data_IF_878476007990
#
_entry.id   IF_878476007990
#
_cell.length_a   1.000
_cell.length_b   1.000
_cell.length_c   1.000
_cell.angle_alpha   90.00
_cell.angle_beta   90.00
_cell.angle_gamma   90.00
#
_symmetry.space_group_name_H-M   'P 1'
#
loop_
_entity.id
_entity.type
_entity.pdbx_description
1 polymer ?
#
# COMPACT_ATOMS: atom_id res chain seq x y z
N UNK A 1 27.77 19.99 -6.53
CA UNK A 1 26.67 20.44 -5.81
C UNK A 1 26.36 18.74 -6.07
N UNK A 2 25.64 18.18 -4.52
CA UNK A 2 25.14 16.40 -5.19
C UNK A 2 23.81 16.48 -6.08
N UNK A 3 23.82 15.42 -6.82
CA UNK A 3 22.70 15.35 -7.85
C UNK A 3 21.49 14.73 -7.16
N UNK A 4 20.56 15.41 -7.03
CA UNK A 4 19.29 14.68 -6.50
C UNK A 4 18.50 13.81 -7.58
N UNK A 5 18.18 12.25 -7.42
CA UNK A 5 17.32 11.37 -8.54
C UNK A 5 15.67 11.50 -7.40
N UNK A 6 15.23 11.16 -8.82
CA UNK A 6 13.82 10.54 -8.27
C UNK A 6 13.03 10.08 -9.64
N UNK A 7 11.91 9.05 -8.91
CA UNK A 7 11.39 8.49 -10.00
C UNK A 7 10.00 9.26 -10.00
N UNK A 8 9.48 9.75 -11.55
CA UNK A 8 8.30 10.48 -11.84
C UNK A 8 7.17 10.31 -12.29
N UNK A 9 6.35 10.36 -11.90
CA UNK A 9 4.94 9.76 -12.96
C UNK A 9 4.38 11.31 -13.12
N UNK A 10 3.94 11.70 -14.86
CA UNK A 10 3.19 12.58 -15.04
C UNK A 10 1.60 12.80 -14.67
N UNK A 11 1.14 13.86 -14.44
CA UNK A 11 -0.40 13.73 -14.14
C UNK A 11 -0.93 13.51 -15.33
N UNK A 12 -2.11 12.72 -15.26
CA UNK A 12 -2.66 12.10 -16.28
C UNK A 12 -2.61 10.89 -17.03
N UNK A 13 -1.44 10.34 -16.64
CA UNK A 13 -0.62 8.74 -16.87
C UNK A 13 -1.22 7.68 -16.08
N UNK A 14 -1.83 6.44 -16.61
CA UNK A 14 -2.42 5.64 -15.91
C UNK A 14 -3.81 5.20 -16.78
N UNK A 15 -4.61 4.31 -15.92
CA UNK A 15 -5.91 3.60 -16.41
C UNK A 15 -6.76 4.58 -16.24
N UNK A 16 -7.98 4.77 -17.04
CA UNK A 16 -9.17 5.85 -17.01
C UNK A 16 -8.87 7.27 -17.51
N UNK A 17 -8.46 8.16 -16.21
CA UNK A 17 -7.99 9.45 -16.02
C UNK A 17 -6.43 9.59 -15.95
N UNK A 18 -6.20 8.17 -15.11
CA UNK A 18 -4.49 8.37 -14.84
C UNK A 18 -4.55 8.98 -13.58
N UNK A 19 -3.53 9.15 -13.08
CA UNK A 19 -2.97 10.45 -12.07
C UNK A 19 -3.52 11.59 -11.44
N UNK A 20 -3.73 11.48 -10.92
CA UNK A 20 -4.86 13.05 -10.46
C UNK A 20 -4.12 14.21 -10.21
N UNK A 21 -2.73 13.94 -9.64
CA UNK A 21 -1.40 14.96 -9.47
C UNK A 21 -0.10 14.15 -10.17
N UNK A 22 0.66 15.04 -10.07
CA UNK A 22 2.12 14.03 -10.17
C UNK A 22 2.45 13.49 -9.17
N UNK A 23 3.18 12.14 -9.54
CA UNK A 23 4.20 11.67 -8.54
C UNK A 23 5.07 11.58 -8.32
N UNK A 24 6.14 11.79 -7.37
CA UNK A 24 7.34 11.63 -7.08
C UNK A 24 7.69 10.68 -6.08
N UNK A 25 8.50 9.61 -6.36
CA UNK A 25 9.57 8.94 -5.53
C UNK A 25 10.77 8.74 -5.24
N UNK A 26 11.22 8.76 -4.26
CA UNK A 26 12.73 9.13 -3.77
C UNK A 26 13.42 8.14 -2.80
N UNK A 27 14.19 7.74 -3.26
CA UNK A 27 15.73 6.48 -2.40
C UNK A 27 15.90 7.82 -1.47
N UNK A 28 15.70 7.42 0.01
CA UNK A 28 16.47 8.01 1.09
C UNK A 28 17.90 8.25 0.97
N UNK A 29 18.50 6.79 0.19
CA UNK A 29 20.19 6.75 -0.24
C UNK A 29 20.37 7.97 -1.32
N UNK A 30 19.28 8.51 -2.03
CA UNK A 30 19.65 9.42 -3.01
C UNK A 30 19.73 10.63 -2.46
N UNK A 31 18.72 11.00 -1.43
CA UNK A 31 18.86 12.25 -0.52
C UNK A 31 20.39 12.29 0.06
N UNK A 32 21.13 10.87 0.74
CA UNK A 32 21.83 10.97 1.18
C UNK A 32 23.13 11.45 0.33
N UNK A 33 23.09 10.31 -0.85
CA UNK A 33 24.20 11.03 -1.74
C UNK A 33 24.39 12.71 -2.22
N UNK A 34 23.22 12.84 -1.99
CA UNK A 34 23.13 14.36 -2.97
C UNK A 34 23.69 15.24 -1.75
N UNK A 35 23.51 14.90 -0.50
CA UNK A 35 24.21 16.01 0.55
C UNK A 35 23.51 16.94 1.01
N UNK A 36 22.18 16.84 0.81
CA UNK A 36 21.11 17.75 1.70
C UNK A 36 20.53 16.71 2.73
N UNK A 37 19.57 18.12 3.50
CA UNK A 37 18.41 17.10 4.28
C UNK A 37 17.52 16.96 3.19
N UNK A 38 16.52 16.22 3.69
CA UNK A 38 15.72 15.36 3.89
C UNK A 38 14.45 17.01 3.21
N UNK A 39 13.88 17.51 4.21
CA UNK A 39 13.40 19.02 3.67
C UNK A 39 13.87 20.03 3.08
N UNK A 40 15.00 19.94 2.61
CA UNK A 40 15.88 20.52 1.30
C UNK A 40 15.53 19.66 0.16
N UNK A 41 15.72 18.54 -0.09
CA UNK A 41 15.26 17.99 -1.44
C UNK A 41 13.82 17.83 -1.45
N UNK A 42 13.01 17.92 -0.28
CA UNK A 42 11.15 18.04 -0.71
C UNK A 42 11.18 19.04 -1.90
N UNK A 43 11.74 20.15 -1.25
CA UNK A 43 11.86 21.54 -1.74
C UNK A 43 12.36 21.50 -2.82
N UNK A 44 13.15 21.40 -2.96
CA UNK A 44 13.49 21.11 -4.70
C UNK A 44 12.57 20.52 -5.57
N UNK A 45 12.30 19.17 -5.19
CA UNK A 45 11.92 18.80 -6.10
C UNK A 45 10.66 19.16 -6.14
N UNK A 46 9.97 19.82 -5.47
CA UNK A 46 9.00 20.34 -5.27
C UNK A 46 9.11 21.49 -6.55
N UNK A 47 9.93 22.61 -6.21
CA UNK A 47 10.56 23.84 -7.11
C UNK A 47 10.56 22.89 -8.53
N UNK A 48 11.25 22.19 -8.73
CA UNK A 48 11.58 21.81 -9.48
C UNK A 48 10.43 20.89 -11.21
N UNK A 49 9.38 20.76 -10.26
CA UNK A 49 8.27 19.82 -10.73
C UNK A 49 7.46 21.02 -11.04
N UNK A 50 7.37 21.98 -9.83
CA UNK A 50 6.43 23.28 -10.36
C UNK A 50 4.61 22.91 -10.10
N UNK A 51 4.40 22.15 -10.70
CA UNK A 51 2.55 21.89 -10.19
C UNK A 51 2.37 20.70 -9.21
N UNK A 52 1.16 20.33 -9.00
CA UNK A 52 0.85 19.42 -8.30
C UNK A 52 1.01 18.06 -7.77
N UNK A 53 1.39 17.57 -6.61
CA UNK A 53 2.61 16.69 -6.79
C UNK A 53 2.58 16.01 -5.39
N UNK A 54 2.29 14.52 -5.17
CA UNK A 54 3.28 13.82 -3.81
C UNK A 54 4.02 13.22 -4.16
N UNK A 55 4.86 13.52 -3.13
CA UNK A 55 6.20 13.11 -3.02
C UNK A 55 6.28 11.87 -2.00
N UNK A 56 6.97 11.32 -2.01
CA UNK A 56 6.96 9.55 -1.04
C UNK A 56 8.66 9.23 -1.06
N UNK A 57 9.02 9.60 0.13
CA UNK A 57 10.84 8.69 0.56
C UNK A 57 10.40 7.78 1.02
N UNK A 58 11.15 6.93 0.09
CA UNK A 58 11.43 5.33 0.38
C UNK A 58 13.10 5.15 1.40
N UNK A 59 12.80 4.15 2.43
CA UNK A 59 13.97 3.61 2.89
C UNK A 59 13.82 2.26 2.54
N UNK A 60 14.31 1.99 1.43
CA UNK A 60 14.63 0.58 0.76
C UNK A 60 14.80 -0.88 1.78
N UNK A 61 15.69 -0.09 2.18
CA UNK A 61 16.44 -1.39 3.64
C UNK A 61 15.55 -1.59 5.43
N UNK A 62 14.64 -1.02 4.84
CA UNK A 62 13.50 -1.10 6.03
C UNK A 62 12.16 -2.04 5.24
N UNK A 63 11.02 -2.30 6.26
CA UNK A 63 10.12 -3.16 6.33
C UNK A 63 8.97 -2.60 6.51
N UNK A 64 7.75 -2.89 6.29
CA UNK A 64 6.31 -2.35 6.32
C UNK A 64 5.55 -3.50 6.16
N UNK A 65 3.90 -3.30 6.30
CA UNK A 65 3.04 -4.04 6.12
C UNK A 65 1.98 -3.64 5.15
N UNK A 66 1.78 -4.48 4.41
CA UNK A 66 -0.02 -4.19 3.70
C UNK A 66 -0.74 -4.09 4.73
N UNK A 67 -1.96 -3.02 4.13
CA UNK A 67 -3.48 -3.07 5.31
C UNK A 67 -3.60 -4.25 6.11
N UNK A 68 -3.73 -5.36 5.25
CA UNK A 68 -4.13 -6.71 5.50
C UNK A 68 -2.89 -7.68 6.18
N UNK A 69 -1.80 -6.99 6.52
CA UNK A 69 -1.02 -7.08 7.35
C UNK A 69 0.27 -8.53 6.92
N UNK A 70 0.44 -8.02 5.79
CA UNK A 70 1.33 -8.91 4.62
C UNK A 70 2.99 -8.01 4.94
N UNK A 71 3.83 -8.50 5.64
CA UNK A 71 5.03 -8.48 5.86
C UNK A 71 5.42 -7.83 4.33
N UNK A 72 6.19 -6.92 4.23
CA UNK A 72 7.11 -6.61 2.53
C UNK A 72 8.26 -5.87 2.74
N UNK A 73 9.28 -5.88 2.19
CA UNK A 73 10.24 -5.02 1.55
C UNK A 73 10.33 -3.31 1.54
N UNK A 74 10.96 -2.13 1.67
CA UNK A 74 10.93 -0.77 1.63
C UNK A 74 9.86 -0.33 2.54
N UNK A 75 10.26 0.46 3.22
CA UNK A 75 8.81 1.34 3.60
C UNK A 75 9.41 2.67 3.38
N UNK A 76 7.99 3.19 2.96
CA UNK A 76 7.82 4.89 3.16
C UNK A 76 7.95 5.33 4.47
N UNK A 77 9.13 6.41 4.21
CA UNK A 77 9.31 7.14 5.94
C UNK A 77 9.09 8.36 5.82
N UNK A 78 8.60 9.45 5.03
CA UNK A 78 8.29 10.30 4.96
C UNK A 78 7.47 10.22 3.46
N UNK A 79 6.07 11.45 3.29
CA UNK A 79 5.22 11.33 2.75
C UNK A 79 5.14 12.81 2.77
N UNK A 80 4.58 13.59 1.53
CA UNK A 80 4.74 14.68 1.04
C UNK A 80 3.56 15.48 -0.13
N UNK A 81 3.10 16.44 0.19
CA UNK A 81 2.54 17.26 -0.49
C UNK A 81 2.93 18.75 -1.15
N UNK A 82 3.20 18.91 -3.06
CA UNK A 82 3.57 20.25 -3.16
C UNK A 82 2.66 20.84 -4.59
N UNK A 83 2.56 22.02 -4.28
CA UNK A 83 2.05 22.56 -5.54
C UNK A 83 3.06 24.03 -5.52
N UNK A 84 2.82 24.65 -6.78
CA UNK A 84 3.17 25.75 -7.06
C UNK A 84 4.91 25.59 -6.91
N UNK A 85 5.02 24.86 -6.97
CA UNK A 85 6.73 24.76 -6.34
C UNK A 85 6.96 24.87 -4.94
N UNK A 86 5.99 24.81 -4.44
CA UNK A 86 5.99 24.66 -2.89
C UNK A 86 5.69 23.89 -1.87
N UNK A 87 6.08 23.69 -0.86
CA UNK A 87 5.18 22.97 0.76
C UNK A 87 4.35 23.37 1.53
N UNK A 88 3.43 23.41 2.11
CA UNK A 88 2.65 24.04 3.19
C UNK A 88 3.39 23.23 4.35
N UNK A 89 4.10 24.61 5.25
CA UNK A 89 4.94 24.05 6.45
C UNK A 89 4.22 23.19 7.42
N UNK A 90 2.85 23.58 7.62
CA UNK A 90 2.27 22.41 8.56
C UNK A 90 1.66 21.06 7.98
N UNK A 91 0.99 21.29 6.60
CA UNK A 91 0.39 20.29 6.68
C UNK A 91 0.92 19.37 5.14
N UNK A 92 1.92 19.87 5.08
CA UNK A 92 2.70 19.62 3.46
C UNK A 92 3.65 18.50 3.54
N UNK A 93 4.49 17.97 4.60
CA UNK A 93 4.87 16.79 4.73
C UNK A 93 4.60 15.94 6.46
N UNK A 94 4.65 14.70 6.14
CA UNK A 94 4.54 14.11 7.48
C UNK A 94 5.40 13.03 7.38
N UNK A 95 6.06 12.82 9.14
CA UNK A 95 6.70 11.70 8.84
C UNK A 95 6.62 9.79 9.40
N UNK A 96 6.86 9.21 9.04
CA UNK A 96 6.27 8.17 9.22
C UNK A 96 7.20 7.48 10.89
N UNK A 97 6.85 7.26 11.84
CA UNK A 97 7.29 7.02 13.05
C UNK A 97 7.58 5.80 12.50
N UNK A 98 9.44 5.15 13.11
CA UNK A 98 10.19 4.06 13.56
C UNK A 98 9.27 3.15 14.33
N UNK A 99 8.88 2.20 14.36
CA UNK A 99 8.21 1.33 15.08
C UNK A 99 9.37 0.29 15.50
N UNK A 100 9.52 0.21 17.08
CA UNK A 100 10.16 -0.80 17.81
C UNK A 100 9.37 -2.35 17.70
N UNK A 101 10.41 -3.22 17.56
CA UNK A 101 9.44 -4.49 17.87
C UNK A 101 9.89 -5.42 18.69
N UNK A 102 9.36 -5.00 20.01
CA UNK A 102 9.37 -6.26 20.72
C UNK A 102 8.51 -7.24 21.43
N UNK A 103 8.44 -7.90 22.75
CA UNK A 103 7.66 -8.90 22.93
C UNK A 103 6.43 -8.57 23.02
N UNK A 104 6.16 -7.44 23.51
CA UNK A 104 4.89 -6.32 23.66
C UNK A 104 3.76 -6.54 22.35
N UNK A 105 4.79 -5.72 21.61
CA UNK A 105 3.99 -5.43 20.26
C UNK A 105 3.46 -7.15 19.37
N UNK A 106 4.47 -8.12 19.55
CA UNK A 106 4.19 -9.15 18.99
C UNK A 106 3.12 -10.25 19.71
N UNK A 107 3.00 -9.84 20.98
CA UNK A 107 1.72 -10.23 21.12
C UNK A 107 0.65 -9.37 20.95
N UNK A 108 0.33 -8.31 20.41
CA UNK A 108 -0.74 -7.64 20.30
C UNK A 108 -0.81 -7.42 18.85
N UNK A 109 0.46 -7.90 17.79
CA UNK A 109 0.36 -8.42 16.39
C UNK A 109 0.70 -8.91 15.97
N UNK A 110 0.38 -10.12 16.24
CA UNK A 110 0.76 -11.85 15.97
C UNK A 110 1.55 -11.96 14.26
N UNK A 111 0.78 -10.69 13.63
CA UNK A 111 1.20 -11.20 12.25
C UNK A 111 2.85 -10.46 11.93
N UNK A 112 3.37 -9.48 13.24
CA UNK A 112 4.73 -9.39 12.56
C UNK A 112 5.69 -10.64 13.13
N UNK A 113 5.21 -11.50 13.98
CA UNK A 113 5.99 -12.46 14.38
C UNK A 113 7.08 -13.41 13.70
N UNK A 114 6.72 -13.37 12.56
CA UNK A 114 7.99 -13.94 10.89
C UNK A 114 9.08 -12.71 10.72
N UNK A 115 9.05 -11.51 11.30
CA UNK A 115 9.41 -10.14 10.55
C UNK A 115 11.32 -10.48 11.02
N UNK A 116 11.72 -10.89 11.99
CA UNK A 116 12.75 -11.15 12.59
C UNK A 116 13.65 -12.28 11.70
N UNK A 117 13.29 -13.34 11.03
CA UNK A 117 13.25 -14.36 10.43
C UNK A 117 13.38 -13.84 9.05
N UNK A 118 12.29 -13.78 8.32
CA UNK A 118 12.24 -12.84 6.76
C UNK A 118 13.21 -11.71 6.80
N UNK A 119 13.20 -10.78 7.81
CA UNK A 119 13.68 -9.49 7.47
C UNK A 119 14.56 -9.18 9.01
N UNK A 120 16.00 -9.58 8.78
CA UNK A 120 16.71 -9.60 10.28
C UNK A 120 17.18 -8.20 10.47
N UNK A 121 17.38 -7.72 11.17
CA UNK A 121 17.82 -6.35 11.52
C UNK A 121 17.05 -4.83 10.78
N UNK A 122 16.21 -5.15 10.23
CA UNK A 122 15.72 -4.37 9.24
C UNK A 122 14.61 -3.56 10.49
N UNK A 123 13.94 -1.91 10.12
CA UNK A 123 13.32 -1.02 10.94
C UNK A 123 11.93 -1.19 10.37
N UNK A 124 10.90 -1.21 11.39
CA UNK A 124 9.69 -1.34 10.99
C UNK A 124 9.15 0.32 10.80
N UNK A 125 8.24 0.67 9.74
CA UNK A 125 7.72 1.86 9.78
C UNK A 125 6.15 1.26 8.84
N UNK A 126 5.03 2.36 9.42
CA UNK A 126 4.13 1.93 8.39
C UNK A 126 3.77 3.58 8.51
N UNK A 127 3.18 4.31 9.33
CA UNK A 127 2.48 5.63 9.73
C UNK A 127 2.57 6.73 10.60
N UNK A 128 2.33 7.85 10.95
CA UNK A 128 2.93 8.26 11.76
C UNK A 128 2.56 8.18 13.13
N UNK A 129 3.12 8.53 13.91
CA UNK A 129 2.96 8.83 15.04
C UNK A 129 1.51 9.57 15.57
N UNK A 130 0.62 9.47 15.69
CA UNK A 130 -0.86 10.13 16.01
C UNK A 130 -0.77 11.54 16.82
N UNK A 131 0.06 11.13 17.99
CA UNK A 131 0.41 12.71 18.69
C UNK A 131 1.14 13.59 18.13
N UNK A 132 1.71 12.88 17.17
CA UNK A 132 2.95 14.26 16.07
C UNK A 132 2.02 14.56 14.67
N UNK A 133 0.64 14.12 14.62
CA UNK A 133 -0.20 14.83 13.47
C UNK A 133 -0.80 15.76 13.53
N UNK A 134 -1.01 16.68 12.96
CA UNK A 134 -1.69 18.20 12.93
C UNK A 134 -3.38 17.55 12.52
N UNK A 135 -3.42 16.68 11.19
CA UNK A 135 -4.89 16.42 10.76
C UNK A 135 -5.19 14.40 11.40
N UNK A 136 -5.91 14.65 12.57
CA UNK A 136 -6.36 13.93 13.48
C UNK A 136 -6.98 12.44 12.83
N UNK A 137 -7.80 12.28 12.22
CA UNK A 137 -8.64 11.52 10.92
C UNK A 137 -7.72 10.45 10.00
N UNK A 138 -6.83 11.14 9.41
CA UNK A 138 -6.32 10.41 8.17
C UNK A 138 -5.08 10.55 8.34
N UNK A 139 -3.49 9.65 7.81
CA UNK A 139 -2.87 9.74 7.50
C UNK A 139 -2.28 10.82 6.08
N UNK A 140 -2.48 11.83 6.53
CA UNK A 140 -2.67 12.75 4.78
C UNK A 140 -1.58 14.37 5.06
N UNK A 141 -1.24 14.62 3.64
CA UNK A 141 -0.55 15.71 3.44
C UNK A 141 -0.77 16.20 2.38
N UNK A 142 -0.84 18.19 2.54
CA UNK A 142 -1.64 19.14 1.61
C UNK A 142 -1.06 20.10 1.51
N UNK A 143 -1.03 20.34 -0.03
CA UNK A 143 -0.93 21.83 -0.52
C UNK A 143 -1.35 21.67 -1.47
N UNK A 144 -2.01 23.28 -1.95
CA UNK A 144 -2.66 23.83 -2.68
C UNK A 144 -3.58 22.99 -2.87
N UNK A 145 -3.31 22.35 -4.36
CA UNK A 145 -4.53 20.70 -5.22
C UNK A 145 -4.05 19.77 -4.62
N UNK A 146 -3.18 19.15 -4.25
CA UNK A 146 -2.13 17.78 -4.47
C UNK A 146 -2.49 17.45 -2.91
N UNK A 147 -3.17 16.19 -2.56
CA UNK A 147 -3.05 15.65 -1.63
C UNK A 147 -2.74 14.21 -1.55
N UNK A 148 -1.79 13.94 -0.65
CA UNK A 148 -1.00 12.58 -0.34
C UNK A 148 -1.89 12.20 0.70
N UNK A 149 -2.68 10.82 0.80
CA UNK A 149 -3.50 9.95 1.82
C UNK A 149 -2.50 8.95 2.19
N UNK A 150 -3.19 8.61 3.50
CA UNK A 150 -3.39 6.83 3.58
C UNK A 150 -1.83 6.88 3.80
N UNK A 151 -0.65 7.44 4.27
CA UNK A 151 0.67 6.85 4.67
C UNK A 151 1.04 6.90 3.22
N UNK A 152 0.52 7.72 2.33
CA UNK A 152 1.03 7.78 0.67
C UNK A 152 0.61 6.54 -0.20
N UNK A 153 -0.39 5.78 0.32
CA UNK A 153 -1.16 4.62 -0.61
C UNK A 153 -2.28 5.51 -1.77
N UNK A 154 -2.42 6.85 -1.16
CA UNK A 154 -3.56 7.39 -1.96
C UNK A 154 -3.48 8.55 -2.51
N UNK A 155 -3.69 8.99 -3.48
CA UNK A 155 -3.35 10.51 -4.13
C UNK A 155 -4.37 11.26 -4.75
N UNK A 156 -4.78 12.58 -4.12
CA UNK A 156 -5.92 12.89 -4.86
C UNK A 156 -5.60 14.51 -5.35
N UNK A 157 -6.83 15.11 -6.17
CA UNK A 157 -6.62 16.57 -6.80
C UNK A 157 -8.00 17.07 -5.64
N UNK A 158 -7.64 18.17 -4.98
CA UNK A 158 -8.57 18.59 -4.06
C UNK A 158 -9.74 19.76 -4.52
N UNK A 159 -9.28 19.65 -5.79
CA UNK A 159 -10.33 20.54 -6.59
C UNK A 159 -11.06 19.63 -7.45
N UNK A 160 -10.65 19.10 -8.50
CA UNK A 160 -11.23 17.94 -9.22
C UNK A 160 -11.80 16.89 -8.51
N UNK A 161 -11.16 16.37 -7.15
CA UNK A 161 -11.92 15.05 -6.28
C UNK A 161 -11.40 14.05 -6.96
N UNK A 162 -10.65 14.09 -8.11
CA UNK A 162 -10.01 12.51 -8.60
C UNK A 162 -9.35 12.48 -7.95
N UNK A 163 -9.26 10.92 -7.79
CA UNK A 163 -8.49 9.92 -6.60
C UNK A 163 -7.59 8.76 -7.41
N UNK A 164 -6.44 8.32 -7.18
CA UNK A 164 -6.00 7.17 -8.14
C UNK A 164 -5.19 6.57 -6.47
N UNK A 165 -5.23 4.99 -6.10
CA UNK A 165 -4.59 4.03 -5.30
C UNK A 165 -3.29 3.83 -6.31
N UNK A 166 -2.62 3.84 -4.91
CA UNK A 166 -0.66 3.16 -5.26
C UNK A 166 -0.84 2.55 -3.98
N UNK A 167 -0.98 1.51 -4.06
CA UNK A 167 -0.84 0.51 -2.76
C UNK A 167 0.71 0.32 -3.05
N UNK A 168 1.34 -0.08 -1.81
CA UNK A 168 2.91 0.32 -1.56
C UNK A 168 3.95 -1.06 -2.24
N UNK A 169 2.92 -1.94 -2.69
CA UNK A 169 3.74 -2.98 -3.15
C UNK A 169 4.02 -2.67 -4.98
N UNK A 170 3.50 -1.88 -5.52
CA UNK A 170 2.90 -1.28 -6.76
C UNK A 170 4.12 0.10 -6.29
N UNK A 171 4.21 0.82 -5.56
CA UNK A 171 5.74 1.82 -5.44
C UNK A 171 7.11 0.90 -5.23
N UNK A 172 7.22 0.26 -4.23
CA UNK A 172 7.91 -0.64 -4.51
C UNK A 172 8.61 -1.38 -5.79
N UNK A 173 8.02 -1.80 -6.67
CA UNK A 173 7.93 -2.19 -8.12
C UNK A 173 8.15 -1.15 -8.94
N UNK A 174 8.22 -0.07 -8.35
CA UNK A 174 8.61 1.80 -9.32
C UNK A 174 9.99 1.48 -9.02
N UNK A 175 10.29 1.71 -7.67
CA UNK A 175 11.75 1.44 -6.88
C UNK A 175 12.72 0.88 -7.12
N UNK A 176 12.21 -0.66 -7.83
CA UNK A 176 12.86 -1.22 -8.09
C UNK A 176 12.69 -1.81 -9.52
N UNK A 177 12.27 -0.69 -10.21
CA UNK A 177 12.51 -0.89 -12.19
C UNK A 177 11.67 -2.33 -12.38
N UNK A 178 10.65 -2.84 -11.28
CA UNK A 178 9.76 -3.81 -11.58
C UNK A 178 8.93 -3.90 -12.79
N UNK A 179 7.89 -4.52 -13.09
CA UNK A 179 6.67 -4.18 -13.70
C UNK A 179 5.35 -3.53 -12.94
N UNK A 180 4.63 -2.90 -13.17
CA UNK A 180 3.49 -2.50 -12.63
C UNK A 180 2.39 -2.92 -13.80
N UNK A 181 1.21 -2.59 -13.01
CA UNK A 181 0.06 -2.75 -13.59
C UNK A 181 -1.18 -1.48 -13.25
N UNK A 182 -1.07 -0.55 -14.37
CA UNK A 182 -2.36 -0.15 -14.55
C UNK A 182 -3.67 -0.38 -14.44
N UNK A 183 -4.64 -0.35 -13.94
CA UNK A 183 -6.17 -0.89 -14.16
C UNK A 183 -6.96 0.38 -13.19
N UNK A 184 -8.24 -0.74 -13.09
CA UNK A 184 -9.29 0.18 -12.52
C UNK A 184 -9.75 -0.82 -11.06
N UNK A 185 -9.60 0.26 -9.77
CA UNK A 185 -10.02 -0.91 -9.07
C UNK A 185 -10.60 -2.57 -9.35
N UNK A 186 -11.87 -1.90 -9.23
CA UNK A 186 -13.37 -2.36 -9.26
C UNK A 186 -13.62 -3.03 -7.89
N UNK A 187 -15.06 -3.71 -7.47
CA UNK A 187 -15.29 -4.27 -6.33
C UNK A 187 -14.77 -5.47 -5.75
N UNK A 188 -13.75 -5.90 -6.15
CA UNK A 188 -13.32 -6.46 -5.26
C UNK A 188 -12.15 -5.98 -4.56
N UNK A 189 -10.87 -4.94 -4.90
CA UNK A 189 -10.08 -4.16 -4.54
C UNK A 189 -11.09 -3.16 -3.51
N UNK A 190 -12.10 -2.75 -3.81
CA UNK A 190 -12.68 -1.51 -2.78
C UNK A 190 -13.27 -2.64 -1.57
N UNK A 191 -13.63 -4.02 -1.47
CA UNK A 191 -14.11 -4.94 -0.53
C UNK A 191 -12.49 -4.63 -0.19
N UNK A 192 -11.83 -5.10 -0.64
CA UNK A 192 -10.31 -5.89 0.07
C UNK A 192 -9.40 -5.37 1.01
N UNK A 193 -9.60 -3.21 0.39
CA UNK A 193 -8.92 -2.06 1.14
C UNK A 193 -9.84 -2.11 2.72
N UNK A 194 -10.40 -2.57 2.91
CA UNK A 194 -11.43 -2.63 4.47
C UNK A 194 -11.17 -3.34 5.31
N UNK A 195 -10.36 -4.71 4.50
CA UNK A 195 -9.80 -5.97 5.73
C UNK A 195 -9.20 -6.03 6.14
N UNK A 196 -8.71 -5.48 6.80
CA UNK A 196 -7.29 -4.62 7.50
C UNK A 196 -6.94 -5.36 8.73
N UNK A 197 -5.66 -5.30 9.53
CA UNK A 197 -5.41 -5.83 10.63
C UNK A 197 -5.43 -4.50 11.66
N UNK A 198 -4.96 -5.60 13.08
CA UNK A 198 -5.11 -4.29 13.85
C UNK A 198 -3.61 -3.70 14.09
N UNK A 199 -2.80 -2.24 13.86
CA UNK A 199 -2.00 -2.02 13.98
C UNK A 199 -1.61 -0.67 14.83
N UNK A 200 -0.65 -0.56 15.38
CA UNK A 200 0.02 0.18 16.02
C UNK A 200 0.76 1.41 14.72
N UNK A 201 0.49 3.07 14.43
CA UNK A 201 0.59 3.47 13.76
C UNK A 201 0.20 2.99 11.89
N UNK A 202 -1.43 2.25 12.47
CA UNK A 202 -1.53 1.99 11.11
C UNK A 202 -1.55 2.45 9.92
N UNK A 203 -0.73 2.04 8.63
CA UNK A 203 -1.37 2.86 7.32
C UNK A 203 -2.79 3.48 7.09
N UNK A 204 -3.72 3.03 7.54
CA UNK A 204 -4.87 3.77 7.00
C UNK A 204 -5.62 3.99 8.69
N UNK A 205 -5.24 3.31 9.39
CA UNK A 205 -6.04 3.84 10.95
C UNK A 205 -4.64 3.52 12.08
N UNK A 206 -4.83 4.97 12.30
CA UNK A 206 -3.67 5.34 13.54
C UNK A 206 -4.01 4.64 14.64
N UNK A 207 -4.48 3.32 15.13
CA UNK A 207 -5.07 2.49 15.92
C UNK A 207 -5.55 1.32 16.00
N UNK A 208 -5.19 0.51 16.69
CA UNK A 208 -5.80 -0.87 16.67
C UNK A 208 -7.09 -1.11 16.95
N UNK A 209 -7.84 -0.57 15.64
CA UNK A 209 -9.48 -0.70 15.52
C UNK A 209 -9.93 -1.79 15.27
N UNK A 210 -8.99 -2.45 13.95
CA UNK A 210 -10.52 -3.83 13.01
C UNK A 210 -8.80 -5.12 13.27
N UNK A 211 -9.60 -6.42 13.93
CA UNK A 211 -8.96 -7.36 14.12
C UNK A 211 -8.80 -8.05 12.59
N UNK A 212 -7.92 -8.85 12.60
CA UNK A 212 -7.64 -10.08 11.36
C UNK A 212 -9.27 -10.76 11.77
N UNK A 213 -9.60 -10.78 10.42
CA UNK A 213 -10.88 -11.34 9.92
C UNK A 213 -12.27 -10.10 10.21
N UNK A 214 -11.96 -8.75 10.46
CA UNK A 214 -13.23 -7.58 10.87
C UNK A 214 -13.22 -7.13 9.50
N UNK A 215 -13.74 -6.28 9.02
CA UNK A 215 -14.18 -5.47 8.09
C UNK A 215 -14.11 -3.43 8.34
N UNK A 216 -13.41 -2.89 8.10
CA UNK A 216 -13.54 -1.27 8.20
C UNK A 216 -14.03 -0.47 7.61
N UNK A 217 -15.18 -0.80 6.71
CA UNK A 217 -15.95 -0.41 6.20
C UNK A 217 -17.63 -0.60 6.47
N UNK A 218 -17.99 -1.44 7.09
CA UNK A 218 -18.65 -2.19 7.88
C UNK A 218 -20.32 -1.48 6.50
N UNK A 219 -20.47 -2.09 5.94
CA UNK A 219 -21.45 -1.30 4.92
C UNK A 219 -21.80 -2.75 3.93
N UNK A 220 -21.97 -3.69 4.11
CA UNK A 220 -22.21 -4.55 3.22
C UNK A 220 -21.92 -4.45 1.96
N UNK A 221 -23.06 -5.09 1.24
CA UNK A 221 -22.71 -4.88 -0.51
C UNK A 221 -22.28 -3.45 -0.45
N UNK A 222 -22.44 -2.43 0.02
CA UNK A 222 -22.27 -1.00 -0.83
C UNK A 222 -20.44 -1.24 -0.48
N UNK A 223 -19.89 -1.88 0.15
CA UNK A 223 -18.30 -1.96 0.25
C UNK A 223 -17.56 -1.92 -0.89
N UNK A 224 -18.23 -2.76 -2.47
CA UNK A 224 -17.63 -3.11 -3.50
C UNK A 224 -18.08 -2.03 -4.08
N UNK A 225 -18.18 -0.92 -4.09
CA UNK A 225 -18.83 0.49 -4.61
C UNK A 225 -18.08 1.39 -4.21
N UNK A 226 -17.12 1.79 -2.90
CA UNK A 226 -17.10 2.66 -2.42
C UNK A 226 -15.26 3.45 -3.18
N UNK A 227 -14.36 2.63 -3.71
CA UNK A 227 -13.69 2.70 -4.43
C UNK A 227 -13.39 2.12 -6.02
N UNK A 228 -14.65 1.44 -6.06
CA UNK A 228 -14.64 0.77 -7.57
C UNK A 228 -14.18 0.77 -8.88
N UNK A 229 -14.37 2.47 -8.90
CA UNK A 229 -14.31 3.10 -10.30
C UNK A 229 -13.03 4.43 -10.04
N UNK A 230 -11.93 3.64 -9.25
CA UNK A 230 -10.85 4.91 -9.25
C UNK A 230 -9.61 4.12 -9.66
N UNK A 231 -8.56 4.71 -10.83
CA UNK A 231 -7.35 4.40 -11.23
C UNK A 231 -6.54 4.22 -10.22
N UNK A 232 -5.71 2.88 -10.46
CA UNK A 232 -4.96 2.41 -9.72
C UNK A 232 -3.40 2.24 -10.68
N UNK A 233 -2.52 2.22 -9.79
CA UNK A 233 -1.53 1.80 -10.28
C UNK A 233 -0.53 0.45 -9.14
N UNK A 234 -0.58 -0.71 -9.36
CA UNK A 234 -0.43 -1.90 -8.46
C UNK A 234 0.57 -3.10 -9.37
N UNK A 235 1.06 -3.43 -7.66
CA UNK A 235 2.01 -4.72 -8.71
C UNK A 235 1.41 -5.43 -9.25
N UNK A 236 1.91 -6.27 -10.08
CA UNK A 236 1.48 -7.59 -10.45
C UNK A 236 1.14 -8.53 -9.86
N UNK A 237 -0.30 -9.53 -9.72
CA UNK A 237 -0.82 -10.16 -9.05
C UNK A 237 -0.17 -11.92 -8.48
N UNK A 238 1.77 -12.18 -9.01
CA UNK A 238 2.27 -12.79 -9.06
C UNK A 238 3.18 -12.23 -8.15
N UNK A 239 3.61 -11.07 -8.11
CA UNK A 239 4.27 -10.28 -7.06
C UNK A 239 3.25 -9.97 -5.77
N UNK A 240 2.30 -9.27 -5.61
CA UNK A 240 1.48 -9.80 -4.79
C UNK A 240 1.11 -11.63 -4.08
N UNK A 241 1.18 -12.33 -5.17
CA UNK A 241 1.00 -13.97 -4.56
C UNK A 241 2.35 -14.16 -3.64
N UNK A 242 3.46 -13.71 -4.32
CA UNK A 242 4.87 -14.17 -3.61
C UNK A 242 4.76 -13.79 -2.13
N UNK A 243 4.52 -12.05 -2.02
CA UNK A 243 4.18 -11.68 -0.52
C UNK A 243 2.98 -12.54 0.36
N UNK A 244 2.41 -12.73 -0.20
CA UNK A 244 1.49 -13.73 0.34
C UNK A 244 1.72 -14.98 0.83
N UNK A 245 2.40 -15.77 -0.41
CA UNK A 245 2.87 -17.48 0.06
C UNK A 245 4.15 -16.92 1.43
N UNK A 246 4.77 -16.18 1.02
CA UNK A 246 5.95 -15.93 2.21
C UNK A 246 5.82 -15.85 3.71
N UNK A 247 4.36 -15.38 3.94
CA UNK A 247 3.60 -15.00 5.13
C UNK A 247 3.13 -16.41 5.37
N UNK A 248 2.32 -16.96 4.90
CA UNK A 248 1.63 -18.00 4.87
C UNK A 248 2.11 -19.49 5.23
N UNK A 249 3.46 -19.31 4.24
CA UNK A 249 4.70 -20.29 4.61
C UNK A 249 5.41 -20.40 6.43
N UNK A 250 5.32 -19.14 6.74
CA UNK A 250 5.63 -18.79 8.00
C UNK A 250 4.71 -18.98 9.05
N UNK A 251 3.39 -19.39 9.00
CA UNK A 251 2.43 -20.00 9.52
C UNK A 251 1.40 -19.11 9.80
N UNK A 252 1.41 -17.45 9.03
CA UNK A 252 0.40 -16.82 9.23
C UNK A 252 -0.87 -17.27 8.76
N UNK A 253 -2.01 -17.02 9.50
CA UNK A 253 -3.40 -18.06 9.34
C UNK A 253 -4.55 -16.36 9.03
N UNK A 254 -5.40 -16.38 7.64
CA UNK A 254 -5.99 -15.29 7.02
C UNK A 254 -6.96 -15.80 8.49
N UNK A 255 -7.90 -14.24 8.71
CA UNK A 255 -8.51 -13.94 9.53
C UNK A 255 -8.41 -14.30 10.98
N UNK A 256 -7.19 -14.67 11.41
CA UNK A 256 -6.52 -14.93 13.06
C UNK A 256 -5.17 -13.62 13.02
N UNK A 257 -4.29 -14.25 12.06
CA UNK A 257 -3.32 -13.23 12.29
C UNK A 257 -3.56 -12.44 10.85
N UNK A 258 -3.61 -12.92 9.40
CA UNK A 258 -4.00 -11.86 8.67
C UNK A 258 -5.42 -10.95 8.70
N UNK A 259 -5.51 -10.21 7.54
CA UNK A 259 -6.51 -9.50 7.29
C UNK A 259 -7.52 -10.55 6.39
N UNK A 260 -8.39 -10.74 6.12
CA UNK A 260 -9.67 -11.27 5.46
C UNK A 260 -9.79 -11.16 4.18
N UNK A 261 -8.84 -10.03 3.57
CA UNK A 261 -8.87 -9.74 2.27
C UNK A 261 -8.98 -10.94 0.72
N UNK A 262 -9.54 -9.95 -0.30
CA UNK A 262 -10.12 -11.43 -1.07
C UNK A 262 -8.48 -12.37 -1.63
N UNK A 263 -7.50 -11.41 -1.94
CA UNK A 263 -6.37 -11.41 -2.62
C UNK A 263 -5.48 -12.96 -1.52
N UNK A 264 -5.96 -12.29 -0.19
CA UNK A 264 -5.25 -13.61 0.69
C UNK A 264 -5.95 -14.56 0.93
N UNK A 265 -7.40 -14.25 1.39
CA UNK A 265 -8.01 -15.55 0.95
C UNK A 265 -7.65 -16.27 0.15
N UNK A 266 -8.06 -15.82 -1.00
CA UNK A 266 -8.29 -17.33 -2.41
C UNK A 266 -6.52 -17.45 -2.82
N UNK A 267 -5.51 -16.82 -2.52
CA UNK A 267 -3.90 -17.41 -2.01
C UNK A 267 -4.14 -18.48 -1.41
N UNK A 268 -4.06 -18.72 0.04
CA UNK A 268 -4.34 -19.69 0.91
C UNK A 268 -5.10 -20.50 0.33
N UNK A 269 -6.47 -20.26 0.31
CA UNK A 269 -7.39 -21.15 -0.47
C UNK A 269 -6.91 -22.21 -1.39
N UNK A 270 -6.13 -21.05 -2.50
CA UNK A 270 -4.80 -21.90 -3.33
C UNK A 270 -3.91 -23.05 -2.91
N UNK A 271 -3.42 -22.28 -2.23
CA UNK A 271 -2.20 -23.26 -1.28
C UNK A 271 -2.91 -24.45 -0.59
N UNK A 272 -4.04 -24.17 0.13
CA UNK A 272 -4.45 -24.99 1.30
C UNK A 272 -3.95 -25.14 2.60
N UNK A 273 -3.47 -23.42 2.71
CA UNK A 273 -3.08 -23.41 4.12
C UNK A 273 -4.68 -22.73 4.73
N UNK A 274 -4.34 -23.06 6.26
CA UNK A 274 -5.75 -22.62 7.27
C UNK A 274 -6.40 -21.43 6.68
N UNK A 275 -7.69 -21.31 6.83
CA UNK A 275 -8.15 -19.95 7.15
C UNK A 275 -9.18 -20.37 8.34
N UNK A 276 -8.82 -19.11 8.85
CA UNK A 276 -9.57 -18.97 10.05
C UNK A 276 -11.29 -18.92 10.43
N UNK A 277 -11.87 -19.67 9.41
CA UNK A 277 -13.45 -19.12 8.71
C UNK A 277 -13.91 -18.55 9.71
N UNK A 278 -14.30 -19.31 11.25
CA UNK A 278 -15.37 -19.32 12.25
C UNK A 278 -15.02 -17.87 13.23
N UNK A 279 -13.29 -17.15 12.62
CA UNK A 279 -12.91 -15.90 13.10
C UNK A 279 -13.06 -14.69 11.98
N UNK A 280 -13.46 -14.67 11.15
CA UNK A 280 -13.86 -14.00 10.10
C UNK A 280 -15.69 -13.33 10.53
N UNK A 281 -15.87 -12.02 10.52
CA UNK A 281 -17.50 -11.62 11.09
C UNK A 281 -17.89 -11.79 10.32
N UNK A 282 -19.74 -11.83 10.35
CA UNK A 282 -20.30 -11.80 9.60
C UNK A 282 -20.64 -10.35 8.91
N UNK A 283 -19.87 -9.51 9.23
CA UNK A 283 -20.38 -8.39 8.57
C UNK A 283 -18.89 -8.53 7.38
N UNK A 284 -17.90 -8.78 7.43
CA UNK A 284 -16.62 -9.25 6.27
C UNK A 284 -17.22 -10.56 5.40
N UNK A 285 -18.21 -11.19 6.40
CA UNK A 285 -18.51 -12.05 4.84
C UNK A 285 -19.35 -11.17 4.39
N UNK A 286 -20.19 -10.81 4.74
CA UNK A 286 -21.18 -10.15 3.69
C UNK A 286 -20.27 -9.15 2.99
N UNK A 287 -19.61 -8.44 2.92
CA UNK A 287 -18.85 -7.55 1.93
C UNK A 287 -17.99 -8.75 0.78
N UNK A 288 -17.70 -9.52 2.03
CA UNK A 288 -16.92 -10.81 0.32
C UNK A 288 -17.71 -11.73 -0.57
N UNK A 289 -18.93 -11.97 0.20
CA UNK A 289 -20.20 -12.13 -1.03
C UNK A 289 -20.54 -11.38 -1.62
N UNK A 290 -20.67 -10.02 -1.51
CA UNK A 290 -20.94 -9.15 -2.47
C UNK A 290 -19.96 -8.91 -3.45
N UNK A 291 -18.80 -9.78 -3.87
CA UNK A 291 -17.56 -9.93 -4.84
C UNK A 291 -17.97 -11.13 -5.10
N UNK A 292 -18.74 -11.92 -4.77
CA UNK A 292 -18.58 -13.81 -5.44
C UNK A 292 -18.06 -14.51 -4.30
N UNK A 293 -17.60 -13.56 -3.14
CA UNK A 293 -16.59 -14.65 -2.31
C UNK A 293 -17.17 -15.03 -0.67
N UNK A 294 -17.78 -16.38 -0.85
CA UNK A 294 -18.70 -16.77 0.01
C UNK A 294 -18.20 -17.68 1.20
N UNK A 295 -18.05 -17.81 2.28
CA UNK A 295 -18.02 -18.88 3.40
C UNK A 295 -17.91 -20.14 3.07
N UNK A 296 -19.08 -20.43 2.06
CA UNK A 296 -19.11 -21.83 1.08
C UNK A 296 -17.92 -22.12 0.06
N UNK A 297 -17.42 -21.01 0.03
CA UNK A 297 -16.87 -21.18 -1.48
C UNK A 297 -15.19 -21.86 -0.70
N UNK A 298 -14.90 -21.24 0.39
CA UNK A 298 -13.49 -21.28 1.03
C UNK A 298 -14.23 -23.02 1.93
N UNK A 299 -14.98 -22.94 2.27
CA UNK A 299 -15.03 -24.63 2.85
C UNK A 299 -14.97 -25.69 1.50
N UNK A 300 -15.12 -25.30 0.48
CA UNK A 300 -14.53 -26.22 -0.34
C UNK A 300 -13.37 -27.14 -0.44
N UNK A 301 -12.81 -28.18 -1.00
CA UNK A 301 -11.57 -28.81 -0.99
C UNK A 301 -10.77 -27.96 -1.77
N UNK A 302 -9.39 -27.42 -1.45
CA UNK A 302 -8.51 -26.87 -2.22
C UNK A 302 -8.06 -27.51 -3.26
N UNK A 303 -7.62 -26.59 -4.19
CA UNK A 303 -6.36 -27.66 -5.22
C UNK A 303 -5.11 -27.84 -4.98
N UNK A 304 -4.89 -26.92 -3.62
CA UNK A 304 -3.44 -27.74 -2.86
C UNK A 304 -2.33 -27.34 -3.65
N UNK A 305 -2.23 -26.80 -4.50
CA UNK A 305 -1.20 -25.78 -5.37
C UNK A 305 -0.01 -25.83 -4.79
N UNK A 306 1.26 -25.91 -5.63
CA UNK A 306 2.19 -25.43 -4.80
C UNK A 306 2.58 -23.85 -5.72
N UNK A 307 3.69 -23.33 -4.61
CA UNK A 307 4.45 -22.07 -4.67
C UNK A 307 4.25 -21.60 -6.05
N UNK A 308 4.95 -22.54 -6.92
CA UNK A 308 5.45 -22.38 -8.29
C UNK A 308 3.56 -21.95 -9.14
N UNK A 309 2.89 -23.21 -8.91
CA UNK A 309 1.41 -22.86 -9.81
C UNK A 309 0.66 -21.89 -9.73
N UNK A 310 1.24 -21.21 -8.11
CA UNK A 310 0.15 -20.29 -7.57
C UNK A 310 0.70 -19.04 -8.26
N UNK A 311 1.93 -18.73 -8.23
CA UNK A 311 2.92 -17.50 -9.39
C UNK A 311 2.44 -17.84 -10.57
N UNK A 312 2.28 -18.55 -11.39
CA UNK A 312 2.45 -18.71 -12.29
C UNK A 312 0.95 -18.77 -12.96
N UNK A 313 -0.20 -18.91 -12.02
CA UNK A 313 -1.56 -18.40 -12.09
C UNK A 313 -2.34 -17.70 -11.51
N UNK A 314 -1.62 -16.57 -10.64
CA UNK A 314 -1.62 -15.82 -9.83
C UNK A 314 -3.21 -14.68 -10.59
N UNK A 315 -3.11 -14.45 -11.86
CA UNK A 315 -4.11 -13.84 -12.26
C UNK A 315 -5.63 -14.37 -12.76
N UNK A 316 -5.15 -15.95 -12.64
CA UNK A 316 -6.34 -16.37 -12.18
C UNK A 316 -6.96 -16.66 -11.00
N UNK A 317 -6.14 -16.66 -9.86
CA UNK A 317 -6.44 -17.32 -8.66
C UNK A 317 -6.46 -15.92 -7.70
N UNK A 318 -6.20 -14.89 -7.66
CA UNK A 318 -6.66 -13.38 -7.09
C UNK A 318 -7.66 -12.61 -8.05
N UNK A 319 -8.65 -13.03 -7.63
CA UNK A 319 -9.96 -11.66 -8.52
C UNK A 319 -9.56 -9.97 -8.63
N UNK A 320 -10.43 -9.31 -8.96
CA UNK A 320 -10.15 -8.20 -9.03
C UNK A 320 -9.28 -7.54 -9.88
N UNK A 321 -8.89 -6.47 -10.40
CA UNK A 321 -9.18 -5.33 -11.15
C UNK A 321 -9.38 -5.40 -12.51
N UNK A 322 -9.93 -4.62 -12.81
CA UNK A 322 -10.53 -3.86 -14.33
C UNK A 322 -9.65 -3.75 -15.22
N UNK A 323 -9.84 -3.94 -16.70
CA UNK A 323 -9.14 -3.47 -17.66
C UNK A 323 -7.58 -3.18 -17.22
N UNK A 324 -7.02 -4.54 -16.54
CA UNK A 324 -5.49 -4.72 -16.37
C UNK A 324 -4.67 -4.05 -17.30
N UNK A 325 -3.00 -3.78 -17.29
CA UNK A 325 -2.30 -3.40 -18.27
C UNK A 325 -1.14 -3.78 -17.58
N UNK A 326 -0.14 -4.70 -17.61
CA UNK A 326 1.06 -4.62 -17.06
C UNK A 326 2.27 -3.57 -18.06
N UNK A 327 3.07 -3.43 -17.60
CA UNK A 327 3.67 -2.38 -18.39
C UNK A 327 4.87 -2.15 -17.28
N UNK A 328 6.09 -1.79 -17.96
CA UNK A 328 7.56 -1.80 -17.39
C UNK A 328 7.65 0.01 -16.53
N UNK A 329 7.63 -0.45 -15.36
CA UNK A 329 7.64 0.71 -14.74
C UNK A 329 8.36 2.06 -15.27
N UNK A 330 9.60 1.73 -15.74
CA UNK A 330 10.65 2.96 -16.68
C UNK A 330 10.24 3.13 -17.71
N UNK A 331 9.24 2.55 -18.46
CA UNK A 331 8.29 3.57 -19.66
C UNK A 331 7.64 4.81 -19.14
N UNK A 332 6.99 4.78 -17.59
CA UNK A 332 6.33 5.82 -17.64
C UNK A 332 6.42 6.32 -16.38
N UNK A 333 7.12 6.35 -15.67
CA UNK A 333 7.92 6.81 -14.36
C UNK A 333 9.41 6.89 -14.55
N UNK A 334 9.39 8.34 -15.14
CA UNK A 334 11.04 8.90 -15.58
C UNK A 334 11.86 9.02 -14.38
N UNK A 335 12.95 8.76 -14.41
CA UNK A 335 14.24 8.98 -13.73
C UNK A 335 14.51 10.97 -14.22
N UNK A 336 14.66 11.66 -12.86
CA UNK A 336 14.86 12.62 -13.13
C UNK A 336 16.03 12.99 -11.91
N UNK A 337 16.85 14.16 -12.57
CA UNK A 337 18.02 14.38 -12.17
C UNK A 337 17.93 16.07 -12.36
N UNK A 338 18.02 16.57 -10.58
CA UNK A 338 17.94 17.92 -10.53
C UNK A 338 19.43 18.13 -9.79
N UNK A 339 19.57 19.74 -9.67
CA UNK A 339 21.28 19.60 -8.50
C UNK A 339 20.54 20.49 -7.21
N UNK A 340 20.76 18.93 -6.42
CA UNK A 340 21.19 19.11 -5.17
C UNK A 340 21.74 20.46 -4.29
#
# INVERSE_FOLDING_TARGET
MGKLMFRYLDKGVGAKFGAPIGMALVDKKAIAAAEVSEEAALDRIAAAIGGPVAINVFDLDAVTTTSDGVIVEGAIVTMSAADGGKIHKEFGILHMEEIEVDEALLAEEPHLKPLARMYPGRKLFRGPDPAKKLIPVHNVCMTGKAINNNSATEVMNAVTMEEMLFPILGQVQVMNEGDVVFAITGGVMSVGIGMTVAEKFGRVFPTRQFAAGETAHDCGDYAQTLKANIPCVVAPKDVLAKHILDVLEEGLIPGKHLGCAPAVLCVAHAFGSEIAIENISDRAWLELESVGLSKQHFLKASLRLNREEILARADEIIPGLIKPQRVKSTEYFRKIEIEA
#
